data_IF_071824212395
#
_entry.id   IF_071824212395
#
_cell.length_a   1.000
_cell.length_b   1.000
_cell.length_c   1.000
_cell.angle_alpha   90.00
_cell.angle_beta   90.00
_cell.angle_gamma   90.00
#
_symmetry.space_group_name_H-M   'P 1'
#
loop_
_entity.id
_entity.type
_entity.pdbx_description
1 polymer ?
#
# COMPACT_ATOMS: atom_id res chain seq x y z
N UNK A 1 31.00 -35.14 -72.40
CA UNK A 1 31.14 -35.39 -70.69
C UNK A 1 30.16 -34.18 -69.81
N UNK A 2 29.19 -34.55 -69.15
CA UNK A 2 27.92 -33.56 -68.74
C UNK A 2 28.24 -33.79 -67.45
N UNK A 3 28.22 -32.89 -66.53
CA UNK A 3 28.43 -32.65 -64.84
C UNK A 3 27.14 -31.96 -64.47
N UNK A 4 26.26 -32.88 -63.73
CA UNK A 4 25.10 -33.21 -63.38
C UNK A 4 25.56 -32.37 -61.67
N UNK A 5 24.71 -31.20 -61.27
CA UNK A 5 24.80 -30.46 -60.32
C UNK A 5 23.71 -30.67 -59.70
N UNK A 6 23.34 -31.70 -58.63
CA UNK A 6 22.67 -31.58 -57.51
C UNK A 6 22.53 -30.67 -56.76
N UNK A 7 21.18 -30.12 -56.18
CA UNK A 7 21.05 -29.07 -55.87
C UNK A 7 20.23 -29.75 -54.52
N UNK A 8 20.61 -29.57 -53.48
CA UNK A 8 20.14 -30.19 -51.98
C UNK A 8 19.70 -29.19 -51.51
N UNK A 9 18.33 -29.32 -51.78
CA UNK A 9 17.18 -28.12 -50.58
C UNK A 9 16.88 -28.34 -49.70
N UNK A 10 17.65 -27.78 -48.68
CA UNK A 10 16.94 -28.15 -46.45
C UNK A 10 16.10 -27.45 -46.69
N UNK A 11 15.43 -28.48 -46.39
CA UNK A 11 13.78 -27.81 -45.39
C UNK A 11 14.27 -27.15 -44.32
N UNK A 12 14.38 -26.26 -43.51
CA UNK A 12 14.38 -25.65 -41.99
C UNK A 12 12.65 -26.02 -42.12
N UNK A 13 12.60 -26.73 -41.26
CA UNK A 13 11.45 -26.82 -40.20
C UNK A 13 11.25 -26.41 -39.18
N UNK A 14 10.90 -25.00 -39.46
CA UNK A 14 11.04 -23.81 -38.05
C UNK A 14 9.80 -24.68 -37.29
N UNK A 15 9.91 -25.00 -35.95
CA UNK A 15 9.06 -25.54 -35.11
C UNK A 15 8.45 -24.29 -34.73
N UNK A 16 7.45 -23.96 -34.68
CA UNK A 16 6.49 -22.85 -33.93
C UNK A 16 6.05 -23.52 -32.77
N UNK A 17 7.04 -22.91 -31.57
CA UNK A 17 6.87 -23.23 -30.27
C UNK A 17 5.04 -22.79 -30.15
N UNK A 18 4.41 -22.92 -29.86
CA UNK A 18 2.76 -22.54 -29.91
C UNK A 18 2.81 -22.28 -27.90
N UNK A 19 3.10 -21.05 -27.47
CA UNK A 19 2.86 -20.65 -26.46
C UNK A 19 1.10 -21.15 -25.93
N UNK A 20 1.34 -21.99 -25.40
CA UNK A 20 0.07 -22.58 -24.71
C UNK A 20 -0.27 -21.53 -23.58
N UNK A 21 -1.11 -20.45 -23.81
CA UNK A 21 -1.68 -20.05 -22.89
C UNK A 21 -1.67 -21.05 -21.47
N UNK A 22 -1.14 -21.36 -20.54
CA UNK A 22 -1.68 -21.59 -19.58
C UNK A 22 -3.07 -21.20 -19.10
N UNK A 23 -3.90 -22.26 -18.68
CA UNK A 23 -5.03 -22.33 -18.12
C UNK A 23 -5.30 -21.12 -17.31
N UNK A 24 -5.76 -20.30 -16.80
CA UNK A 24 -6.18 -19.23 -16.13
C UNK A 24 -5.80 -20.00 -14.47
N UNK A 25 -4.99 -19.68 -13.25
CA UNK A 25 -5.04 -20.30 -12.10
C UNK A 25 -6.92 -20.01 -11.65
N UNK A 26 -7.24 -21.63 -10.74
CA UNK A 26 -8.71 -20.99 -10.27
C UNK A 26 -8.59 -20.11 -9.09
N UNK A 27 -9.75 -19.43 -9.13
CA UNK A 27 -10.42 -19.01 -8.39
C UNK A 27 -11.43 -18.77 -7.83
N UNK A 28 -10.87 -18.33 -6.15
CA UNK A 28 -11.83 -18.82 -5.38
C UNK A 28 -12.26 -17.83 -4.65
N UNK A 29 -13.25 -17.99 -3.84
CA UNK A 29 -14.79 -16.49 -3.04
C UNK A 29 -14.12 -16.67 -1.72
N UNK A 30 -13.69 -15.49 -1.24
CA UNK A 30 -13.29 -15.92 0.22
C UNK A 30 -14.76 -14.76 0.94
N UNK A 31 -15.58 -13.87 0.05
CA UNK A 31 -16.44 -13.39 1.13
C UNK A 31 -17.48 -12.91 -0.62
N UNK A 32 -18.30 -12.54 -0.84
CA UNK A 32 -19.34 -12.80 -1.59
C UNK A 32 -20.98 -11.66 -1.26
N UNK A 33 -20.36 -11.28 -0.08
CA UNK A 33 -21.53 -10.63 0.78
C UNK A 33 -21.67 -8.92 0.85
N UNK A 34 -20.84 -8.25 -0.06
CA UNK A 34 -20.69 -7.32 -0.19
C UNK A 34 -20.36 -6.48 -1.37
N UNK A 35 -19.98 -5.20 -1.68
CA UNK A 35 -19.87 -4.37 -3.00
C UNK A 35 -18.69 -3.88 -3.02
N UNK A 36 -17.32 -3.65 -4.29
CA UNK A 36 -16.40 -2.66 -4.10
C UNK A 36 -15.48 -3.22 -2.99
N UNK A 37 -15.21 -4.00 -2.80
CA UNK A 37 -13.78 -4.07 -2.12
C UNK A 37 -12.41 -3.72 -2.76
N UNK A 38 -11.74 -3.10 -1.95
CA UNK A 38 -10.73 -2.24 -2.16
C UNK A 38 -9.69 -2.16 -0.67
N UNK A 39 -8.53 -1.84 -1.50
CA UNK A 39 -7.13 -1.85 -0.85
C UNK A 39 -7.25 -3.13 0.01
N UNK A 40 -6.51 -3.93 -0.10
CA UNK A 40 -6.12 -4.97 0.28
C UNK A 40 -5.12 -5.60 1.14
N UNK A 41 -4.60 -5.68 2.77
CA UNK A 41 -3.77 -5.54 3.32
C UNK A 41 -3.91 -6.97 4.42
N UNK A 42 -2.77 -7.60 4.38
CA UNK A 42 -2.32 -8.64 4.81
C UNK A 42 -1.52 -8.36 6.09
N UNK A 43 -2.03 -9.45 7.36
CA UNK A 43 -0.88 -9.59 8.39
C UNK A 43 -1.76 -10.57 8.95
N UNK A 44 -0.42 -11.29 9.86
CA UNK A 44 -1.14 -11.97 10.72
C UNK A 44 -1.29 -11.74 12.24
N UNK A 45 -2.67 -11.64 12.16
CA UNK A 45 -3.14 -10.62 13.40
C UNK A 45 -3.29 -11.33 15.02
N UNK A 46 -3.97 -12.74 14.98
CA UNK A 46 -3.87 -13.30 15.44
C UNK A 46 -2.83 -14.83 16.24
N UNK A 47 -1.78 -14.60 15.39
CA UNK A 47 -0.17 -15.33 15.91
C UNK A 47 -0.55 -17.24 15.28
N UNK A 48 -1.10 -16.87 14.47
CA UNK A 48 -1.63 -18.55 13.88
C UNK A 48 -0.57 -19.08 12.83
N UNK A 49 0.14 -18.06 12.25
CA UNK A 49 1.15 -18.27 11.15
C UNK A 49 0.39 -18.05 9.69
N UNK A 50 -1.17 -17.68 9.48
CA UNK A 50 -1.70 -16.95 8.79
C UNK A 50 -1.77 -16.01 8.09
N UNK A 51 -1.31 -15.26 7.14
CA UNK A 51 -2.04 -14.28 6.93
C UNK A 51 -3.40 -14.23 6.51
N UNK A 52 -3.65 -12.89 7.61
CA UNK A 52 -4.83 -12.80 7.56
C UNK A 52 -6.01 -11.39 6.82
N UNK A 53 -6.63 -10.78 6.35
CA UNK A 53 -6.90 -9.83 5.24
C UNK A 53 -7.84 -8.29 6.08
N UNK A 54 -7.51 -7.32 5.83
CA UNK A 54 -8.40 -6.35 6.28
C UNK A 54 -8.51 -5.65 4.98
N UNK A 55 -9.71 -5.28 4.14
CA UNK A 55 -10.05 -4.77 3.62
C UNK A 55 -11.71 -3.36 3.77
N UNK A 56 -11.70 -2.59 2.95
CA UNK A 56 -13.12 -1.23 2.58
C UNK A 56 -13.75 -1.81 1.75
N UNK A 57 -14.88 -1.83 1.54
CA UNK A 57 -15.80 -2.55 0.76
C UNK A 57 -16.39 -1.01 0.47
N UNK A 58 -15.99 0.22 -0.55
CA UNK A 58 -16.33 0.93 -1.10
C UNK A 58 -17.37 1.53 -1.17
N UNK A 59 -18.40 0.55 -1.80
CA UNK A 59 -19.85 0.40 -2.31
C UNK A 59 -21.10 0.12 -1.35
N UNK A 60 -20.03 -0.74 -0.48
CA UNK A 60 -21.35 -1.46 0.99
C UNK A 60 -20.82 -0.52 1.95
N UNK A 61 -19.73 0.39 2.23
CA UNK A 61 -19.65 1.13 3.01
C UNK A 61 -19.17 0.47 4.67
N UNK A 62 -18.48 -0.39 4.41
CA UNK A 62 -18.01 -1.16 5.41
C UNK A 62 -16.50 -1.64 5.57
N UNK A 63 -16.07 -1.45 6.75
CA UNK A 63 -14.56 -2.28 6.82
C UNK A 63 -14.63 -3.78 7.42
N UNK A 64 -13.78 -4.41 7.11
CA UNK A 64 -14.35 -6.23 7.37
C UNK A 64 -12.56 -6.89 7.60
N UNK A 65 -12.99 -7.66 8.44
CA UNK A 65 -11.73 -8.45 8.76
C UNK A 65 -11.93 -9.72 8.74
N UNK A 66 -10.69 -10.46 8.00
CA UNK A 66 -10.98 -11.79 7.31
C UNK A 66 -10.05 -12.82 8.35
N UNK A 67 -10.33 -13.87 9.03
CA UNK A 67 -9.74 -14.70 9.76
C UNK A 67 -8.57 -15.51 8.71
N UNK A 68 -7.93 -16.01 8.50
CA UNK A 68 -8.01 -17.49 7.62
C UNK A 68 -7.63 -18.10 7.98
N UNK A 69 -8.74 -19.32 7.33
CA UNK A 69 -8.83 -20.52 7.89
C UNK A 69 -8.05 -21.59 8.14
N UNK A 70 -6.74 -20.85 7.11
CA UNK A 70 -5.54 -22.19 7.18
C UNK A 70 -5.78 -22.84 5.91
N UNK A 71 -4.71 -23.78 5.25
CA UNK A 71 -4.65 -23.70 3.60
C UNK A 71 -5.65 -25.07 3.42
N UNK A 72 -5.98 -26.11 4.43
CA UNK A 72 -7.23 -26.83 4.23
C UNK A 72 -9.02 -26.00 3.72
N UNK A 73 -8.63 -25.13 3.93
CA UNK A 73 -10.38 -24.41 4.03
C UNK A 73 -9.68 -23.00 2.98
N UNK A 74 -8.50 -22.45 2.61
CA UNK A 74 -8.31 -21.83 2.01
C UNK A 74 -8.93 -20.89 0.61
N UNK A 75 -9.93 -21.79 0.21
CA UNK A 75 -10.65 -21.73 -1.01
C UNK A 75 -12.32 -22.19 -0.53
N UNK A 76 -12.29 -21.91 0.34
CA UNK A 76 -13.82 -21.78 1.14
C UNK A 76 -14.29 -20.27 1.52
N UNK A 77 -15.00 -19.67 1.88
CA UNK A 77 -15.56 -18.76 2.56
C UNK A 77 -15.11 -18.55 3.96
N UNK A 78 -14.46 -17.26 4.31
CA UNK A 78 -13.21 -17.14 5.21
C UNK A 78 -13.87 -16.61 6.53
N UNK A 79 -13.53 -16.96 7.57
CA UNK A 79 -14.63 -16.16 8.99
C UNK A 79 -14.25 -14.48 9.04
N UNK A 80 -15.48 -13.89 8.85
CA UNK A 80 -15.24 -12.19 8.83
C UNK A 80 -16.09 -11.78 9.57
N UNK A 81 -15.12 -10.12 10.13
CA UNK A 81 -16.08 -9.74 10.59
C UNK A 81 -16.31 -8.21 10.43
N UNK A 82 -16.96 -7.33 10.63
CA UNK A 82 -17.77 -6.35 10.16
C UNK A 82 -16.86 -5.06 11.64
N UNK A 83 -15.53 -4.62 11.56
CA UNK A 83 -14.88 -3.55 12.11
C UNK A 83 -15.63 -2.16 12.41
N UNK A 84 -15.80 -2.07 11.56
CA UNK A 84 -16.43 -0.50 11.35
C UNK A 84 -17.27 -0.55 10.14
N UNK A 85 -18.51 0.71 10.10
CA UNK A 85 -19.13 1.57 9.64
C UNK A 85 -18.81 2.55 9.01
N UNK A 86 -18.67 2.70 7.61
CA UNK A 86 -17.72 3.74 6.99
C UNK A 86 -18.29 4.13 5.48
N UNK A 87 -18.73 5.49 5.16
CA UNK A 87 -18.74 5.29 3.67
C UNK A 87 -17.74 5.93 2.86
N UNK A 88 -17.81 4.76 1.24
CA UNK A 88 -16.46 5.20 0.41
C UNK A 88 -15.14 5.10 1.04
N UNK A 89 -14.89 3.62 1.93
CA UNK A 89 -13.44 3.58 2.41
C UNK A 89 -12.72 3.35 1.49
N UNK A 90 -11.30 3.48 1.06
CA UNK A 90 -10.46 3.51 0.02
C UNK A 90 -9.34 2.04 0.27
N UNK A 91 -9.11 2.14 1.30
CA UNK A 91 -7.91 1.18 2.44
C UNK A 91 -8.41 1.14 3.59
N UNK A 92 -7.87 -0.31 4.23
CA UNK A 92 -8.01 -0.98 5.42
C UNK A 92 -6.70 -1.01 5.72
N UNK A 93 -5.77 -0.83 6.21
CA UNK A 93 -4.34 -1.33 7.00
C UNK A 93 -4.28 -1.92 8.24
N UNK A 94 -4.00 -2.80 8.50
CA UNK A 94 -3.56 -3.28 10.05
C UNK A 94 -2.49 -2.41 10.96
N UNK A 95 -2.47 -2.19 12.30
CA UNK A 95 -1.46 -1.44 12.86
C UNK A 95 -2.14 -1.64 14.40
N UNK A 96 -0.40 -1.79 15.01
CA UNK A 96 -1.42 -1.96 16.91
C UNK A 96 -0.77 -0.49 17.15
N UNK A 97 -1.91 0.41 17.19
CA UNK A 97 -1.77 1.91 17.14
C UNK A 97 -1.48 2.19 18.99
N UNK A 98 -1.91 1.57 19.70
CA UNK A 98 -1.58 2.08 21.02
C UNK A 98 -0.62 0.89 21.96
N UNK A 99 -0.39 0.38 20.97
CA UNK A 99 1.00 -0.54 21.48
C UNK A 99 0.89 -2.06 22.51
N UNK A 100 -0.89 -1.87 22.49
CA UNK A 100 -1.54 -3.10 23.50
C UNK A 100 -1.19 -4.17 23.23
N UNK A 101 -1.01 -4.94 21.88
CA UNK A 101 -0.32 -6.07 21.82
C UNK A 101 -1.63 -6.42 20.46
N UNK A 102 -3.17 -5.78 20.22
CA UNK A 102 -4.35 -6.30 19.75
C UNK A 102 -3.55 -5.27 18.02
N UNK A 103 -4.06 -5.76 17.29
CA UNK A 103 -4.08 -5.49 15.70
C UNK A 103 -5.59 -4.43 15.35
N UNK A 104 -5.41 -3.20 15.56
CA UNK A 104 -6.10 -2.28 15.62
C UNK A 104 -6.10 -2.56 13.77
N UNK A 105 -7.19 -1.29 13.07
CA UNK A 105 -7.45 -1.41 11.61
C UNK A 105 -7.52 0.28 11.77
N UNK A 106 -6.71 0.65 10.49
CA UNK A 106 -7.04 2.55 10.13
C UNK A 106 -7.54 2.50 8.37
N UNK A 107 -9.02 2.68 8.75
CA UNK A 107 -9.40 2.96 6.92
C UNK A 107 -9.36 4.55 6.60
N UNK A 108 -8.80 4.94 5.72
CA UNK A 108 -9.32 5.69 4.63
C UNK A 108 -10.66 6.12 3.91
N UNK A 109 -10.74 7.03 3.79
CA UNK A 109 -12.81 7.12 3.22
C UNK A 109 -11.82 8.47 2.41
N UNK A 110 -13.03 8.73 1.09
CA UNK A 110 -13.00 9.89 -0.10
C UNK A 110 -14.49 9.93 0.41
N UNK A 111 -14.78 10.45 -1.39
CA UNK A 111 -15.97 11.02 -1.39
C UNK A 111 -16.82 11.85 -0.28
N UNK A 112 -17.99 11.64 0.17
CA UNK A 112 -18.39 12.62 0.75
C UNK A 112 -17.63 12.68 2.42
N UNK A 113 -17.30 11.16 2.65
CA UNK A 113 -16.96 11.00 3.69
C UNK A 113 -15.53 11.71 4.42
N UNK A 114 -14.81 11.84 3.23
CA UNK A 114 -13.36 12.59 3.96
C UNK A 114 -12.81 12.63 4.66
N UNK A 115 -12.29 11.32 5.53
CA UNK A 115 -12.11 11.25 6.64
C UNK A 115 -11.31 9.44 6.94
N UNK A 116 -10.71 9.61 7.86
CA UNK A 116 -9.75 8.14 8.53
C UNK A 116 -10.65 8.02 9.42
N UNK A 117 -10.78 6.76 9.64
CA UNK A 117 -10.95 5.92 10.76
C UNK A 117 -10.27 5.13 11.49
N UNK A 118 -10.06 5.02 12.78
CA UNK A 118 -9.67 3.89 13.54
C UNK A 118 -10.74 3.06 14.27
N UNK A 119 -10.70 1.75 13.96
CA UNK A 119 -11.20 0.84 14.29
C UNK A 119 -10.17 -0.18 15.52
N UNK A 120 -10.44 0.17 16.44
CA UNK A 120 -9.59 -0.23 18.26
C UNK A 120 -10.15 -1.62 18.24
N UNK A 121 -9.47 -2.72 17.88
CA UNK A 121 -9.32 -4.07 18.26
C UNK A 121 -9.65 -4.47 19.20
N UNK A 122 -10.31 -5.25 20.08
CA UNK A 122 -10.08 -6.31 20.94
C UNK A 122 -9.36 -6.95 21.76
N UNK A 123 -8.43 -6.93 22.76
CA UNK A 123 -7.42 -7.31 23.45
C UNK A 123 -7.04 -8.86 23.53
N UNK A 124 -8.04 -9.38 22.70
CA UNK A 124 -8.51 -10.87 22.88
C UNK A 124 -8.81 -11.33 21.17
N UNK A 125 -7.69 -12.15 21.07
CA UNK A 125 -8.33 -12.68 19.28
C UNK A 125 -9.62 -13.61 19.68
N UNK A 126 -9.99 -14.25 20.52
CA UNK A 126 -10.95 -14.60 20.75
C UNK A 126 -11.87 -14.04 20.48
N UNK A 127 -11.76 -12.60 20.44
CA UNK A 127 -12.85 -11.57 20.14
C UNK A 127 -13.21 -10.50 19.35
N UNK A 128 -12.01 -11.22 18.18
CA UNK A 128 -11.67 -10.35 16.66
C UNK A 128 -13.25 -10.55 15.86
N UNK A 129 -13.55 -12.14 15.75
CA UNK A 129 -14.68 -12.27 15.22
C UNK A 129 -16.08 -11.80 15.74
N UNK A 130 -16.29 -10.83 16.62
CA UNK A 130 -17.32 -10.24 17.25
C UNK A 130 -17.15 -8.65 16.91
N UNK A 131 -18.52 -8.42 16.48
CA UNK A 131 -18.41 -7.10 15.60
C UNK A 131 -18.97 -5.78 16.99
N UNK A 132 -19.22 -6.24 17.48
CA UNK A 132 -19.43 -5.02 18.83
C UNK A 132 -18.54 -5.30 19.95
N UNK A 133 -17.46 -5.81 20.20
CA UNK A 133 -15.90 -5.95 20.62
C UNK A 133 -15.12 -4.85 19.82
N UNK A 134 -15.45 -4.47 18.94
CA UNK A 134 -14.18 -3.32 17.78
C UNK A 134 -15.09 -1.72 18.21
N UNK A 135 -14.39 -1.06 18.06
CA UNK A 135 -14.86 0.86 18.43
C UNK A 135 -14.43 1.00 17.66
N UNK A 136 -14.97 2.18 16.69
CA UNK A 136 -14.81 3.29 15.54
C UNK A 136 -15.15 4.30 15.70
N UNK A 137 -13.43 4.83 15.66
CA UNK A 137 -13.36 6.18 16.35
C UNK A 137 -13.06 7.32 14.67
N UNK A 138 -13.71 8.38 14.66
CA UNK A 138 -12.97 9.26 13.77
C UNK A 138 -11.53 9.97 13.57
N UNK A 139 -11.08 10.49 12.89
CA UNK A 139 -10.17 11.49 13.69
C UNK A 139 -9.43 12.57 13.34
N UNK A 140 -10.15 13.58 14.07
CA UNK A 140 -10.76 14.39 13.48
C UNK A 140 -9.77 15.61 13.32
N UNK A 141 -8.58 15.88 12.94
CA UNK A 141 -7.99 16.12 12.31
C UNK A 141 -7.91 16.14 10.64
N UNK A 142 -8.21 14.67 10.10
CA UNK A 142 -8.39 14.32 8.74
C UNK A 142 -9.72 14.76 8.36
N UNK A 143 -10.61 15.14 9.62
CA UNK A 143 -12.05 15.44 8.88
C UNK A 143 -12.67 16.29 7.87
N UNK A 144 -13.00 15.94 6.63
CA UNK A 144 -13.52 16.73 5.44
C UNK A 144 -12.14 17.41 5.14
N UNK A 145 -10.97 17.17 5.08
CA UNK A 145 -9.89 17.73 4.55
C UNK A 145 -9.79 17.70 3.56
N UNK A 146 -9.64 16.48 2.56
CA UNK A 146 -8.84 15.91 1.36
C UNK A 146 -9.56 14.31 1.52
N UNK A 147 -9.75 13.43 0.49
CA UNK A 147 -10.21 12.38 -0.63
C UNK A 147 -8.66 11.20 -0.25
N UNK A 148 -9.09 10.63 1.10
CA UNK A 148 -8.07 9.89 1.58
C UNK A 148 -8.03 8.91 0.66
N UNK A 149 -6.73 8.23 0.74
CA UNK A 149 -6.56 7.14 -0.22
C UNK A 149 -5.82 6.02 0.54
N UNK A 150 -4.75 5.99 1.06
CA UNK A 150 -3.92 5.30 1.83
C UNK A 150 -3.24 5.44 3.04
N UNK A 151 -3.10 4.53 3.93
CA UNK A 151 -2.31 4.75 5.33
C UNK A 151 -1.21 3.65 5.18
N UNK A 152 0.24 4.05 5.74
CA UNK A 152 1.09 3.11 5.50
C UNK A 152 1.39 3.02 7.29
N UNK A 153 1.44 2.04 8.20
CA UNK A 153 2.00 2.38 9.83
C UNK A 153 3.26 2.42 9.85
N UNK A 154 4.16 3.55 10.25
CA UNK A 154 5.81 3.43 10.29
C UNK A 154 6.04 4.13 11.69
N UNK A 155 6.88 3.94 12.40
CA UNK A 155 7.48 5.14 13.40
C UNK A 155 8.28 6.15 12.30
N UNK A 156 7.92 7.25 12.78
CA UNK A 156 8.14 8.12 11.85
C UNK A 156 8.93 9.32 12.57
N UNK A 157 8.51 9.75 14.28
CA UNK A 157 9.56 10.74 14.99
C UNK A 157 10.58 10.11 15.71
N UNK A 158 10.04 8.59 16.09
CA UNK A 158 10.98 7.61 17.43
C UNK A 158 10.13 7.78 18.52
N UNK A 159 8.90 8.78 18.75
CA UNK A 159 7.83 8.72 19.81
C UNK A 159 6.76 8.35 20.18
N UNK A 160 6.31 7.97 21.04
CA UNK A 160 4.50 7.76 21.04
C UNK A 160 4.11 6.21 20.41
N UNK A 161 5.37 5.18 19.84
CA UNK A 161 4.92 4.36 19.08
C UNK A 161 5.02 4.75 17.58
N UNK A 162 3.66 4.07 17.11
CA UNK A 162 3.27 3.82 15.46
C UNK A 162 2.32 5.33 15.07
N UNK A 163 3.10 5.74 14.22
CA UNK A 163 2.65 7.12 13.22
C UNK A 163 1.90 6.07 12.02
N UNK A 164 1.44 7.24 10.80
CA UNK A 164 0.52 6.54 10.13
C UNK A 164 1.13 7.97 8.82
N UNK A 165 1.52 7.38 7.28
CA UNK A 165 1.76 8.15 6.56
C UNK A 165 0.67 7.87 5.86
N UNK A 166 0.06 9.15 5.17
CA UNK A 166 -0.68 9.35 5.04
C UNK A 166 -1.31 9.44 3.24
N UNK A 167 -2.11 9.34 2.49
CA UNK A 167 -2.29 10.26 1.03
C UNK A 167 -3.45 9.80 1.02
N UNK A 168 -3.35 10.94 -0.51
CA UNK A 168 -5.01 11.29 -0.93
C UNK A 168 -4.98 11.78 -2.63
N UNK A 169 -5.92 11.69 -2.87
CA UNK A 169 -6.41 12.44 -4.18
C UNK A 169 -7.03 13.80 -4.34
N UNK A 170 -7.19 13.97 -5.64
CA UNK A 170 -8.02 15.38 -6.10
C UNK A 170 -7.39 16.77 -5.40
N UNK A 171 -8.24 17.84 -5.09
CA UNK A 171 -8.04 19.09 -4.86
C UNK A 171 -7.36 19.26 -3.51
N UNK A 172 -6.34 19.35 -3.25
CA UNK A 172 -5.19 19.74 -2.24
C UNK A 172 -4.31 18.57 -2.15
N UNK A 173 -4.79 17.39 -2.70
CA UNK A 173 -4.22 16.01 -2.36
C UNK A 173 -2.53 16.30 -2.02
N UNK A 174 -2.26 15.40 -0.95
CA UNK A 174 -0.95 15.48 -0.67
C UNK A 174 -0.20 13.87 0.22
N UNK A 175 0.91 14.04 0.28
CA UNK A 175 1.41 12.52 0.76
C UNK A 175 1.81 13.93 2.51
N UNK A 176 1.18 13.26 3.50
CA UNK A 176 1.84 13.51 4.60
C UNK A 176 1.90 12.63 6.10
N UNK A 177 1.86 13.02 7.13
CA UNK A 177 1.71 11.75 8.22
C UNK A 177 1.27 12.76 9.48
N UNK A 178 0.48 11.25 10.30
CA UNK A 178 -0.27 11.40 11.45
C UNK A 178 0.60 11.35 12.36
N UNK A 179 0.90 11.98 13.22
CA UNK A 179 1.68 12.08 14.55
C UNK A 179 0.55 11.41 15.82
N UNK A 180 1.33 10.42 16.11
CA UNK A 180 0.55 9.70 17.33
C UNK A 180 1.13 10.46 18.43
N UNK A 181 -0.18 10.76 19.26
CA UNK A 181 -0.10 10.98 21.01
C UNK A 181 0.18 10.39 21.77
N UNK A 182 0.46 10.99 23.21
CA UNK A 182 1.10 9.86 24.45
C UNK A 182 0.09 8.72 24.72
N UNK A 183 -1.01 9.44 23.87
CA UNK A 183 -2.50 8.36 24.39
C UNK A 183 -2.75 8.57 23.06
N UNK A 184 -3.07 7.39 22.14
CA UNK A 184 -3.33 7.26 20.83
C UNK A 184 -4.89 7.03 21.02
N UNK A 185 -5.72 6.42 21.44
CA UNK A 185 -6.91 6.46 21.95
C UNK A 185 -7.80 7.88 21.94
N UNK A 186 -7.05 8.71 22.00
CA UNK A 186 -7.42 10.08 22.21
C UNK A 186 -7.57 10.77 20.94
N UNK A 187 -8.38 10.55 19.99
CA UNK A 187 -8.08 10.57 18.77
C UNK A 187 -7.88 12.12 18.25
N UNK A 188 -8.66 12.79 19.28
CA UNK A 188 -8.52 14.55 18.98
C UNK A 188 -6.81 14.92 19.17
N UNK A 189 -6.00 14.28 19.41
CA UNK A 189 -5.07 14.66 20.23
C UNK A 189 -3.55 14.16 18.99
N UNK A 190 -4.08 13.62 17.46
CA UNK A 190 -3.58 12.99 16.62
C UNK A 190 -3.00 14.54 15.73
N UNK A 191 -2.09 14.67 14.93
CA UNK A 191 -1.83 15.78 14.26
C UNK A 191 -1.38 15.27 12.61
N UNK A 192 -1.97 16.17 12.17
CA UNK A 192 -1.78 16.24 10.52
C UNK A 192 -0.14 16.92 10.33
N UNK A 193 0.59 16.10 9.47
CA UNK A 193 1.49 16.93 9.38
C UNK A 193 1.85 16.86 7.59
N UNK A 194 1.91 18.02 6.79
CA UNK A 194 2.22 17.78 5.34
C UNK A 194 3.61 17.56 4.80
N UNK A 195 3.88 16.37 4.15
CA UNK A 195 5.46 16.48 3.54
C UNK A 195 5.13 16.64 2.08
N UNK A 196 4.41 16.58 1.04
CA UNK A 196 4.65 16.84 -0.37
C UNK A 196 2.62 17.12 -0.96
N UNK A 197 2.94 18.16 -1.73
CA UNK A 197 1.76 18.31 -2.54
C UNK A 197 1.65 16.99 -3.69
N UNK A 198 0.49 16.97 -3.75
CA UNK A 198 0.30 15.17 -4.78
C UNK A 198 -1.47 15.41 -5.51
N UNK A 199 -1.19 14.71 -6.63
CA UNK A 199 -2.54 14.93 -7.31
C UNK A 199 -3.18 13.36 -7.05
N UNK A 200 -2.45 12.58 -7.26
CA UNK A 200 -3.43 11.10 -6.86
C UNK A 200 -2.55 10.20 -6.74
N UNK A 201 -2.30 9.71 -5.38
CA UNK A 201 -1.60 8.42 -5.08
C UNK A 201 -1.95 7.42 -5.02
N UNK A 202 -1.21 6.73 -5.67
CA UNK A 202 -2.21 4.83 -6.00
C UNK A 202 -0.89 4.15 -5.53
N UNK A 203 0.07 4.28 -5.07
CA UNK A 203 1.05 3.50 -3.87
C UNK A 203 1.75 4.31 -2.44
N UNK A 204 1.64 3.54 -1.49
CA UNK A 204 2.74 3.61 -0.53
C UNK A 204 3.47 2.85 -0.50
N UNK A 205 4.92 2.80 -0.03
CA UNK A 205 5.75 1.24 0.18
C UNK A 205 7.22 2.18 1.44
N UNK A 206 7.35 1.38 2.40
CA UNK A 206 8.67 1.80 3.03
C UNK A 206 9.52 0.82 2.67
N UNK A 207 10.58 2.12 2.47
CA UNK A 207 11.64 1.24 1.93
C UNK A 207 12.80 1.88 2.29
N UNK A 208 14.16 1.77 2.83
CA UNK A 208 15.10 1.94 3.47
C UNK A 208 16.26 2.45 2.14
N UNK A 209 15.87 3.70 1.07
CA UNK A 209 15.94 3.75 -0.23
C UNK A 209 17.51 4.30 -1.04
N UNK A 210 18.35 4.65 0.88
CA UNK A 210 19.62 5.14 0.67
C UNK A 210 20.58 4.34 1.70
N UNK A 211 20.15 3.17 2.48
CA UNK A 211 20.77 2.56 3.17
C UNK A 211 21.17 3.43 4.69
N UNK A 212 20.28 4.62 5.03
CA UNK A 212 20.74 5.44 6.05
C UNK A 212 20.22 4.61 7.39
N UNK A 213 19.50 3.61 7.32
CA UNK A 213 18.64 3.16 8.54
C UNK A 213 17.45 3.21 8.59
N UNK A 214 16.97 4.28 8.30
CA UNK A 214 15.68 5.25 8.58
C UNK A 214 14.88 4.71 7.24
N UNK A 215 13.71 4.50 7.29
CA UNK A 215 12.60 4.00 6.54
C UNK A 215 12.20 5.12 5.78
N UNK A 216 12.25 5.05 4.24
CA UNK A 216 11.57 5.68 3.78
C UNK A 216 10.39 6.00 3.18
N UNK A 217 9.89 7.07 1.89
CA UNK A 217 8.09 6.95 1.12
C UNK A 217 8.62 6.66 -0.28
N UNK A 218 8.36 5.54 -0.85
CA UNK A 218 8.23 5.50 -2.20
C UNK A 218 6.85 5.09 -2.92
N UNK A 219 6.41 6.40 -3.80
CA UNK A 219 5.05 6.40 -3.68
C UNK A 219 4.99 6.78 -5.31
N UNK A 220 3.47 6.31 -5.59
CA UNK A 220 3.43 6.70 -7.21
C UNK A 220 1.93 8.23 -7.11
N UNK A 221 2.56 9.00 -8.06
CA UNK A 221 1.26 9.86 -7.96
C UNK A 221 0.74 10.10 -9.00
N UNK A 222 -0.32 9.70 -9.50
CA UNK A 222 -0.92 9.55 -10.99
C UNK A 222 -1.26 11.05 -11.44
N UNK A 223 -1.33 11.81 -10.87
CA UNK A 223 -2.07 13.16 -11.48
C UNK A 223 -1.18 14.27 -10.67
N UNK A 224 -1.79 15.21 -11.14
CA UNK A 224 -0.84 16.55 -10.19
C UNK A 224 0.30 17.19 -11.45
N UNK A 225 0.84 17.95 -11.40
CA UNK A 225 1.99 19.02 -12.11
C UNK A 225 3.71 17.67 -11.79
N UNK A 226 2.91 17.53 -10.56
CA UNK A 226 4.56 16.40 -10.06
C UNK A 226 4.51 14.89 -10.25
N UNK A 227 3.43 14.38 -10.85
CA UNK A 227 3.25 13.14 -11.42
C UNK A 227 4.70 12.06 -11.85
N UNK A 228 4.77 11.16 -11.06
CA UNK A 228 5.66 10.04 -11.30
C UNK A 228 5.67 9.22 -10.38
N UNK A 229 6.72 8.59 -10.57
CA UNK A 229 7.06 7.40 -9.04
C UNK A 229 8.06 8.27 -8.36
N UNK A 230 8.09 8.39 -7.12
CA UNK A 230 8.85 8.88 -6.06
C UNK A 230 8.98 8.73 -5.02
N UNK A 231 10.34 8.96 -4.17
CA UNK A 231 10.17 9.25 -2.96
C UNK A 231 10.71 9.90 -1.94
N UNK A 232 10.23 9.86 -1.02
CA UNK A 232 10.36 10.87 0.04
C UNK A 232 11.41 10.70 1.24
N UNK A 233 12.75 10.80 1.14
CA UNK A 233 14.27 10.75 1.51
C UNK A 233 13.72 10.96 3.39
N UNK A 234 13.46 10.32 4.02
CA UNK A 234 13.14 10.67 5.30
C UNK A 234 14.45 11.01 6.23
N UNK A 235 14.46 12.43 6.91
CA UNK A 235 15.79 13.00 7.58
C UNK A 235 16.42 12.23 8.42
N UNK A 236 15.30 11.20 8.84
CA UNK A 236 15.87 10.31 10.37
C UNK A 236 14.56 11.18 11.26
N UNK A 237 14.15 10.24 12.78
CA UNK A 237 13.22 10.10 13.59
C UNK A 237 13.54 11.69 14.30
N UNK A 238 14.38 12.06 14.65
CA UNK A 238 15.15 13.02 15.74
C UNK A 238 15.06 14.28 14.39
N UNK A 239 15.27 14.31 13.22
CA UNK A 239 15.42 15.83 12.65
C UNK A 239 13.88 15.69 12.35
N UNK A 240 13.10 14.89 11.77
CA UNK A 240 11.70 14.95 12.00
C UNK A 240 10.78 15.04 13.14
N UNK A 241 11.06 14.84 14.11
CA UNK A 241 10.79 15.78 15.57
C UNK A 241 11.12 17.12 15.56
N UNK A 242 12.38 17.46 15.05
CA UNK A 242 12.74 18.75 15.23
C UNK A 242 11.80 19.82 13.59
N UNK A 243 11.25 19.36 12.69
CA UNK A 243 10.31 19.53 11.87
C UNK A 243 11.35 20.22 10.60
N UNK A 244 12.29 18.94 10.75
CA UNK A 244 13.17 19.10 9.26
C UNK A 244 12.06 18.42 7.82
N UNK A 245 12.13 19.41 6.75
CA UNK A 245 12.04 18.69 5.86
C UNK A 245 12.52 17.35 5.31
N UNK A 246 11.28 16.63 5.01
CA UNK A 246 12.02 15.60 3.66
C UNK A 246 12.39 15.63 2.57
N UNK A 247 13.21 15.25 1.85
CA UNK A 247 13.66 15.27 0.62
C UNK A 247 12.71 14.43 -0.33
N UNK A 248 12.21 15.16 -1.27
CA UNK A 248 11.78 14.63 -2.41
C UNK A 248 12.11 14.43 -3.45
N UNK A 249 12.37 12.96 -3.65
CA UNK A 249 13.34 12.73 -4.95
C UNK A 249 12.28 12.26 -6.64
N UNK A 250 12.98 12.18 -7.22
CA UNK A 250 11.88 11.87 -8.65
C UNK A 250 12.50 10.80 -9.09
N UNK A 251 12.13 9.46 -9.19
CA UNK A 251 12.71 8.20 -9.57
C UNK A 251 12.38 8.01 -11.00
N UNK A 252 11.30 8.53 -11.43
CA UNK A 252 11.19 8.15 -13.13
C UNK A 252 9.56 8.47 -13.25
N UNK A 253 8.44 8.12 -14.46
CA UNK A 253 7.91 8.19 -14.81
C UNK A 253 6.60 9.98 -14.81
N UNK A 254 7.62 10.41 -14.89
CA UNK A 254 7.53 11.96 -14.74
C UNK A 254 6.48 12.24 -16.04
N UNK A 255 5.00 13.04 -15.66
CA UNK A 255 4.38 13.58 -16.74
C UNK A 255 3.74 11.80 -17.21
N UNK A 256 3.39 10.59 -16.68
CA UNK A 256 2.44 9.60 -16.85
C UNK A 256 1.70 9.07 -16.17
N UNK A 257 0.48 8.74 -15.99
CA UNK A 257 -0.40 7.89 -14.57
C UNK A 257 0.23 6.86 -14.47
N UNK A 258 1.35 6.80 -13.70
CA UNK A 258 1.62 6.05 -12.58
C UNK A 258 0.28 5.23 -11.84
N UNK A 259 0.50 4.19 -12.07
CA UNK A 259 -0.44 3.42 -11.02
C UNK A 259 -0.22 2.61 -10.16
N UNK A 260 -0.35 1.34 -10.08
CA UNK A 260 0.50 0.59 -8.16
C UNK A 260 1.89 0.55 -9.28
N UNK A 261 2.55 0.53 -7.52
CA UNK A 261 3.94 0.19 -7.76
C UNK A 261 4.22 -0.80 -6.64
N UNK A 262 5.49 -1.16 -7.07
CA UNK A 262 6.15 -2.15 -5.50
C UNK A 262 7.49 -2.36 -5.68
N UNK A 263 8.39 -2.14 -4.23
CA UNK A 263 9.92 -2.22 -4.72
C UNK A 263 10.55 -3.34 -4.42
N UNK A 264 11.61 -4.04 -4.80
CA UNK A 264 12.07 -5.06 -4.76
C UNK A 264 13.68 -4.33 -4.40
N UNK A 265 13.61 -4.54 -3.46
CA UNK A 265 15.14 -4.97 -2.61
C UNK A 265 15.95 -6.32 -2.52
N UNK A 266 17.34 -5.95 -2.60
CA UNK A 266 17.77 -6.95 -2.47
C UNK A 266 19.25 -6.60 -1.36
N UNK A 267 19.43 -7.27 -0.13
CA UNK A 267 20.23 -6.99 1.18
C UNK A 267 21.63 -6.23 0.44
N UNK A 268 22.09 -5.22 0.57
CA UNK A 268 23.20 -4.38 0.20
C UNK A 268 23.30 -4.41 -0.74
N UNK A 269 22.51 -4.14 -1.76
CA UNK A 269 21.88 -3.87 -3.17
C UNK A 269 20.67 -2.59 -3.68
N UNK A 270 21.45 -1.98 -4.70
CA UNK A 270 20.10 -1.44 -5.14
C UNK A 270 18.99 -1.52 -5.54
N UNK A 271 18.07 -0.78 -4.92
CA UNK A 271 16.10 -0.90 -4.90
C UNK A 271 15.99 -0.67 -6.83
N UNK A 272 15.06 -1.32 -7.14
CA UNK A 272 14.12 -1.97 -8.17
C UNK A 272 12.91 -1.32 -7.19
N UNK A 273 12.32 -0.24 -8.54
CA UNK A 273 10.77 0.03 -8.38
C UNK A 273 10.15 -0.16 -9.78
N UNK A 274 9.16 -1.03 -9.42
CA UNK A 274 8.14 -1.27 -10.79
C UNK A 274 7.14 -0.71 -10.70
N UNK A 275 6.37 0.38 -11.67
CA UNK A 275 5.47 0.93 -11.79
C UNK A 275 4.82 0.67 -13.41
N UNK A 276 3.15 0.26 -12.83
CA UNK A 276 2.23 0.12 -13.92
C UNK A 276 2.33 1.51 -14.51
N UNK A 277 1.74 2.03 -15.58
CA UNK A 277 1.41 3.03 -16.14
C UNK A 277 0.24 2.91 -17.24
N UNK A 278 -0.87 3.96 -17.15
CA UNK A 278 -1.78 4.18 -17.92
C UNK A 278 -1.06 5.04 -19.17
N UNK A 279 -2.06 5.35 -20.48
CA UNK A 279 -3.19 4.28 -20.86
C UNK A 279 -2.67 2.78 -21.42
N UNK A 280 -0.94 2.86 -21.52
CA UNK A 280 -0.08 2.21 -22.62
C UNK A 280 -0.30 0.67 -22.03
N UNK A 281 -0.83 0.64 -20.67
CA UNK A 281 -0.82 -1.19 -20.47
C UNK A 281 0.96 -1.61 -20.19
N UNK A 282 2.12 -0.76 -19.62
CA UNK A 282 3.06 -0.67 -19.50
C UNK A 282 3.48 -1.12 -18.34
N UNK A 283 4.55 -2.21 -17.62
CA UNK A 283 5.20 -2.13 -16.76
C UNK A 283 6.51 -1.30 -16.57
N UNK A 284 6.92 -0.62 -15.90
CA UNK A 284 8.43 0.11 -15.93
C UNK A 284 8.97 -0.17 -14.42
N UNK A 285 10.24 -0.48 -15.28
CA UNK A 285 11.32 -1.07 -14.28
C UNK A 285 12.11 0.22 -14.28
N UNK A 286 12.31 1.02 -12.52
CA UNK A 286 13.87 1.52 -12.32
C UNK A 286 14.48 1.18 -11.32
N UNK A 287 15.80 1.20 -12.07
CA UNK A 287 16.88 1.22 -11.55
C UNK A 287 17.45 1.98 -10.45
N UNK A 288 18.50 1.97 -9.30
CA UNK A 288 19.24 2.60 -9.00
C UNK A 288 20.36 2.01 -9.31
N UNK A 289 21.15 2.90 -10.17
CA UNK A 289 22.54 2.05 -10.15
C UNK A 289 23.25 2.66 -9.39
N UNK A 290 24.20 1.76 -8.90
CA UNK A 290 25.43 2.01 -8.40
C UNK A 290 26.82 2.64 -8.96
N UNK A 291 26.53 3.92 -9.42
CA UNK A 291 27.63 4.34 -9.63
C UNK A 291 28.06 5.15 -8.44
N UNK A 292 29.34 4.90 -8.64
CA UNK A 292 30.12 5.14 -6.95
C UNK A 292 30.42 7.26 -7.12
N UNK A 293 29.13 7.64 -7.95
CA UNK A 293 29.31 9.02 -7.72
C UNK A 293 28.52 9.46 -6.96
N UNK A 294 29.62 10.48 -6.20
CA UNK A 294 28.77 11.34 -5.21
C UNK A 294 27.95 12.31 -5.80
N UNK A 295 26.21 12.28 -5.11
CA UNK A 295 25.16 13.19 -5.41
C UNK A 295 25.90 13.99 -5.34
N UNK A 296 25.16 15.20 -6.48
CA UNK A 296 25.73 16.41 -6.18
C UNK A 296 25.06 17.29 -5.19
#
# INVERSE_FOLDING_TARGET
MKVAASFVIAFFLMAISHCQSAEPWQRHTIDNSSRGADGVRMMDINDDGHLDIATGWEEGGVIRVYLNPGPEKANELWPAVTVGTVKSPEDAVFADLDSDGATDVVSSCEGKTRTMFFHWAPKSPDQYLKPDAWKTAAVPCTAKQQSWMFALPMDVDGRNGVDLIVSSKGENASIGWLESPADPRNVSDWKYHRLRDAGWIMSLVAYDMDNDGDLDVVASDRKGAKRGVLWLENPGAKRTAEGIAWIDHSIGGTGRENMFLDVIGHQGRSAAVFSAVKPAGLIRFHRQDNSDSPRP
#
